data_IF_682918415627
#
_entry.id   IF_682918415627
#
_cell.length_a   1.000
_cell.length_b   1.000
_cell.length_c   1.000
_cell.angle_alpha   90.00
_cell.angle_beta   90.00
_cell.angle_gamma   90.00
#
_symmetry.space_group_name_H-M   'P 1'
#
loop_
_entity.id
_entity.type
_entity.pdbx_description
1 polymer ?
#
# COMPACT_ATOMS: atom_id res chain seq x y z
N UNK A 1 -42.44 5.82 -27.76
CA UNK A 1 -41.62 7.27 -27.43
C UNK A 1 -40.34 6.96 -27.72
N UNK A 2 -39.70 7.57 -29.11
CA UNK A 2 -38.07 7.36 -29.64
C UNK A 2 -37.43 8.60 -28.50
N UNK A 3 -36.54 8.46 -27.71
CA UNK A 3 -36.12 9.41 -27.32
C UNK A 3 -35.11 10.71 -28.34
N UNK A 4 -35.06 11.54 -28.44
CA UNK A 4 -34.89 13.03 -29.48
C UNK A 4 -33.20 12.54 -28.84
N UNK A 5 -32.49 12.39 -30.20
CA UNK A 5 -31.14 12.16 -30.12
C UNK A 5 -30.57 10.94 -30.39
N UNK A 6 -30.83 9.63 -30.50
CA UNK A 6 -30.82 8.12 -30.78
C UNK A 6 -29.98 8.44 -32.37
N UNK A 7 -29.13 8.58 -32.66
CA UNK A 7 -28.37 8.38 -34.31
C UNK A 7 -28.96 6.56 -34.47
N UNK A 8 -29.11 6.27 -35.45
CA UNK A 8 -29.52 5.07 -36.22
C UNK A 8 -28.12 4.67 -37.09
N UNK A 9 -27.75 3.03 -36.58
CA UNK A 9 -26.02 3.36 -36.77
C UNK A 9 -25.32 3.48 -38.36
N UNK A 10 -26.52 3.96 -38.84
CA UNK A 10 -25.91 4.04 -40.68
C UNK A 10 -25.32 5.61 -40.76
N UNK A 11 -26.15 6.36 -39.63
CA UNK A 11 -25.60 7.71 -40.31
C UNK A 11 -24.26 8.09 -38.91
N UNK A 12 -23.43 7.19 -38.25
CA UNK A 12 -22.31 7.59 -37.50
C UNK A 12 -20.99 7.80 -38.63
N UNK A 13 -20.64 8.87 -38.84
CA UNK A 13 -19.58 9.44 -39.44
C UNK A 13 -19.24 9.37 -37.96
N UNK A 14 -17.88 8.46 -37.91
CA UNK A 14 -16.51 9.26 -37.44
C UNK A 14 -16.21 10.52 -37.90
N UNK A 15 -16.85 11.58 -36.67
CA UNK A 15 -16.01 12.79 -36.94
C UNK A 15 -14.64 12.79 -37.10
N UNK A 16 -13.59 13.17 -37.42
CA UNK A 16 -12.88 13.39 -37.09
C UNK A 16 -12.66 15.20 -36.37
N UNK A 17 -13.12 14.87 -35.12
CA UNK A 17 -12.85 15.70 -33.92
C UNK A 17 -11.67 15.66 -33.52
N UNK A 18 -10.63 16.75 -33.52
CA UNK A 18 -9.62 16.51 -32.84
C UNK A 18 -9.97 16.08 -31.25
N UNK A 19 -9.04 16.30 -30.83
CA UNK A 19 -8.98 15.48 -29.23
C UNK A 19 -9.30 16.97 -28.42
N UNK A 20 -9.01 18.01 -29.03
CA UNK A 20 -9.92 19.44 -28.33
C UNK A 20 -11.33 18.77 -27.32
N UNK A 21 -11.35 19.37 -26.26
CA UNK A 21 -12.82 19.34 -26.18
C UNK A 21 -13.27 17.70 -25.30
N UNK A 22 -12.22 16.43 -25.54
CA UNK A 22 -12.56 15.50 -24.51
C UNK A 22 -12.20 15.67 -23.06
N UNK A 23 -11.36 16.31 -22.51
CA UNK A 23 -11.30 17.04 -21.29
C UNK A 23 -12.90 17.41 -20.51
N UNK A 24 -13.35 18.09 -21.69
CA UNK A 24 -15.17 19.05 -20.97
C UNK A 24 -16.03 17.73 -21.32
N UNK A 25 -15.90 16.62 -21.82
CA UNK A 25 -16.83 15.28 -21.51
C UNK A 25 -16.23 14.51 -20.46
N UNK A 26 -15.04 14.48 -20.09
CA UNK A 26 -15.10 13.70 -18.88
C UNK A 26 -15.73 14.45 -17.60
N UNK A 27 -16.43 13.83 -17.42
CA UNK A 27 -17.53 13.69 -16.03
C UNK A 27 -15.96 13.84 -14.84
N UNK A 28 -16.48 15.14 -14.18
CA UNK A 28 -15.42 15.24 -12.71
C UNK A 28 -15.35 13.73 -12.58
N UNK A 29 -13.63 13.38 -12.06
CA UNK A 29 -13.64 12.76 -11.22
C UNK A 29 -14.20 13.25 -9.49
N UNK A 30 -15.03 11.78 -9.04
CA UNK A 30 -15.89 11.68 -7.82
C UNK A 30 -14.96 12.15 -7.02
N UNK A 31 -13.64 11.29 -6.99
CA UNK A 31 -12.80 11.60 -5.87
C UNK A 31 -11.81 12.73 -5.40
N UNK A 32 -11.23 12.97 -6.76
CA UNK A 32 -10.80 14.29 -6.76
C UNK A 32 -11.83 15.76 -6.46
N UNK A 33 -12.81 15.20 -6.89
CA UNK A 33 -14.01 16.58 -6.48
C UNK A 33 -14.14 16.55 -5.26
N UNK A 34 -14.25 15.22 -4.81
CA UNK A 34 -14.34 14.85 -3.16
C UNK A 34 -13.07 16.07 -1.88
N UNK A 35 -11.70 15.63 -3.14
CA UNK A 35 -10.67 16.01 -2.18
C UNK A 35 -10.61 17.55 -2.12
N UNK A 36 -11.04 17.95 -3.19
CA UNK A 36 -11.44 20.02 -3.03
C UNK A 36 -12.13 20.23 -2.67
N UNK A 37 -13.50 19.47 -2.09
CA UNK A 37 -14.50 19.74 -0.90
C UNK A 37 -13.91 19.68 0.60
N UNK A 38 -13.24 18.74 0.52
CA UNK A 38 -12.20 18.59 2.01
C UNK A 38 -11.18 19.67 2.24
N UNK A 39 -11.08 20.36 1.06
CA UNK A 39 -9.83 21.20 1.18
C UNK A 39 -8.49 20.98 2.12
N UNK A 40 -8.79 18.93 1.66
CA UNK A 40 -7.25 18.93 2.39
C UNK A 40 -5.92 18.89 1.43
N UNK A 41 -4.60 18.95 2.43
CA UNK A 41 -3.47 18.90 1.80
C UNK A 41 -3.17 18.00 0.72
N UNK A 42 -3.07 17.65 -0.03
CA UNK A 42 -2.67 16.73 -1.68
C UNK A 42 -0.93 16.65 -1.82
N UNK A 43 -0.58 15.90 -2.52
CA UNK A 43 1.34 15.70 -2.85
C UNK A 43 0.98 14.28 -3.41
N UNK A 44 1.21 15.06 -4.83
CA UNK A 44 1.90 13.97 -5.83
C UNK A 44 2.78 13.53 -6.31
N UNK A 45 3.23 12.79 -5.13
CA UNK A 45 4.76 11.99 -6.11
C UNK A 45 4.54 10.37 -5.35
N UNK A 46 5.30 9.92 -5.64
CA UNK A 46 5.36 8.49 -5.55
C UNK A 46 6.79 7.77 -4.53
N UNK A 47 7.41 8.59 -4.11
CA UNK A 47 8.60 8.60 -2.90
C UNK A 47 8.42 9.48 -1.96
N UNK A 48 8.23 9.34 -0.62
CA UNK A 48 8.48 10.10 0.48
C UNK A 48 9.40 9.57 1.19
N UNK A 49 10.27 10.54 1.81
CA UNK A 49 10.99 9.74 2.52
C UNK A 49 11.09 9.67 4.07
N UNK A 50 10.36 10.77 4.72
CA UNK A 50 9.72 9.69 5.90
C UNK A 50 8.58 10.47 6.22
N UNK A 51 7.71 9.48 6.02
CA UNK A 51 6.23 9.60 6.84
C UNK A 51 5.75 10.62 7.92
N UNK A 52 6.65 10.05 8.81
CA UNK A 52 6.71 11.38 9.88
C UNK A 52 6.96 12.78 9.85
N UNK A 53 7.65 13.15 8.45
CA UNK A 53 8.16 14.63 8.21
C UNK A 53 6.91 15.53 7.37
N UNK A 54 6.52 14.28 6.81
CA UNK A 54 5.15 15.27 5.71
C UNK A 54 4.68 16.21 6.40
N UNK A 55 4.47 17.59 5.76
CA UNK A 55 3.94 18.73 6.25
C UNK A 55 2.39 18.31 6.43
N UNK A 56 1.67 18.46 7.46
CA UNK A 56 0.05 18.31 7.81
C UNK A 56 -0.71 19.50 7.35
N UNK A 57 -2.11 19.87 6.72
CA UNK A 57 -2.68 20.88 7.16
C UNK A 57 -4.21 20.30 7.76
N UNK A 58 -5.00 21.59 8.15
CA UNK A 58 -6.10 20.89 9.04
C UNK A 58 -6.80 20.29 7.88
N UNK A 59 -7.45 19.28 8.45
CA UNK A 59 -8.38 18.42 7.71
C UNK A 59 -9.76 18.12 9.05
N UNK A 60 -10.71 19.11 8.72
CA UNK A 60 -11.79 18.80 9.51
C UNK A 60 -12.84 17.76 9.85
N UNK A 61 -12.58 16.91 8.61
CA UNK A 61 -13.57 15.51 8.92
C UNK A 61 -12.82 14.48 9.66
N UNK A 62 -11.26 15.22 9.60
CA UNK A 62 -10.62 13.74 11.04
C UNK A 62 -10.42 14.89 12.12
N UNK A 63 -10.98 15.95 12.29
CA UNK A 63 -10.93 16.75 13.49
C UNK A 63 -9.64 16.83 13.90
N UNK A 64 -8.31 16.91 12.87
CA UNK A 64 -6.63 16.79 13.47
C UNK A 64 -6.25 17.46 12.12
N UNK A 65 -5.14 17.05 11.81
CA UNK A 65 -4.03 17.48 10.90
C UNK A 65 -4.09 16.33 10.16
N UNK A 66 -4.35 16.45 8.42
CA UNK A 66 -3.92 15.45 7.38
C UNK A 66 -3.36 16.04 6.40
N UNK A 67 -2.96 14.62 5.44
CA UNK A 67 -2.78 15.20 4.16
C UNK A 67 -3.04 13.79 3.51
N UNK A 68 -3.23 13.96 1.87
CA UNK A 68 -3.05 13.06 1.17
C UNK A 68 -2.16 12.70 0.40
N UNK A 69 -1.67 11.72 0.15
CA UNK A 69 -0.31 11.12 -0.78
C UNK A 69 -0.66 9.95 -1.78
N UNK A 70 -0.56 10.43 -3.06
CA UNK A 70 -0.83 10.09 -4.18
C UNK A 70 0.08 9.96 -5.45
N UNK A 71 -0.29 8.99 -6.13
CA UNK A 71 0.35 9.74 -7.95
C UNK A 71 -0.48 10.36 -8.72
N UNK A 72 -0.11 11.68 -8.86
CA UNK A 72 -0.69 12.58 -10.45
C UNK A 72 -1.22 11.49 -11.29
N UNK A 73 -2.21 11.98 -11.79
CA UNK A 73 -2.86 11.43 -13.32
C UNK A 73 -2.96 9.84 -13.53
N UNK A 74 -2.59 9.22 -12.61
CA UNK A 74 -3.04 7.88 -12.23
C UNK A 74 -4.32 7.31 -11.20
N UNK A 75 -4.99 6.80 -12.22
CA UNK A 75 -6.66 5.95 -11.27
C UNK A 75 -6.06 5.03 -10.38
N UNK A 76 -5.35 5.24 -9.49
CA UNK A 76 -4.75 4.32 -8.30
C UNK A 76 -6.26 3.87 -7.88
N UNK A 77 -6.35 2.30 -7.38
CA UNK A 77 -7.26 1.34 -6.82
C UNK A 77 -7.33 2.01 -5.36
N UNK A 78 -6.16 2.65 -4.99
CA UNK A 78 -6.05 2.58 -3.46
C UNK A 78 -5.42 4.25 -3.22
N UNK A 79 -5.78 4.75 -2.17
CA UNK A 79 -4.97 5.95 -2.10
C UNK A 79 -4.73 5.97 -0.56
N UNK A 80 -3.71 6.81 0.22
CA UNK A 80 -2.85 6.81 1.37
C UNK A 80 -3.35 8.52 2.15
N UNK A 81 -3.91 8.40 3.20
CA UNK A 81 -4.15 9.35 3.90
C UNK A 81 -3.16 9.65 5.29
N UNK A 82 -2.95 10.45 5.29
CA UNK A 82 -1.35 10.74 6.52
C UNK A 82 -2.26 11.66 7.78
N UNK A 83 -2.44 11.07 8.87
CA UNK A 83 -3.59 11.71 9.72
C UNK A 83 -2.74 12.09 11.13
N UNK A 84 -2.70 13.09 11.69
CA UNK A 84 -2.23 13.32 13.22
C UNK A 84 -3.48 14.28 13.84
N UNK A 85 -3.07 13.08 15.25
CA UNK A 85 -3.94 13.46 16.33
C UNK A 85 -3.37 14.44 17.42
N UNK A 86 -3.15 15.52 17.55
CA UNK A 86 -2.80 16.07 18.82
C UNK A 86 -2.68 15.76 19.78
N UNK A 87 -2.05 16.14 21.09
CA UNK A 87 -1.82 15.46 22.24
C UNK A 87 -2.84 15.50 23.07
N UNK A 88 -3.34 14.30 23.86
CA UNK A 88 -4.68 14.38 24.64
C UNK A 88 -5.66 14.41 23.64
N UNK A 89 -5.77 14.38 22.06
CA UNK A 89 -6.88 14.86 21.54
C UNK A 89 -7.56 14.01 21.11
N UNK A 90 -8.69 13.35 19.81
CA UNK A 90 -8.87 12.65 19.07
C UNK A 90 -9.52 12.83 18.02
N UNK A 91 -10.23 11.94 16.93
CA UNK A 91 -10.46 11.68 15.74
C UNK A 91 -11.63 12.11 15.96
N UNK A 92 -12.65 12.62 15.11
CA UNK A 92 -13.68 12.84 14.37
C UNK A 92 -14.79 11.74 14.83
N UNK A 93 -15.77 11.01 15.07
CA UNK A 93 -16.25 9.64 14.48
C UNK A 93 -16.43 9.57 13.25
N UNK A 94 -16.27 8.44 12.52
CA UNK A 94 -16.06 8.25 11.09
C UNK A 94 -16.68 7.12 10.87
N UNK A 95 -17.69 6.89 10.18
CA UNK A 95 -17.53 5.78 9.61
C UNK A 95 -17.85 5.91 7.62
N UNK A 96 -17.86 5.08 6.70
CA UNK A 96 -17.32 5.21 5.08
C UNK A 96 -17.57 3.58 4.40
N UNK A 97 -18.12 4.18 3.24
CA UNK A 97 -18.70 3.03 2.65
C UNK A 97 -17.43 2.72 1.83
N UNK A 98 -16.00 2.61 2.22
CA UNK A 98 -15.18 2.31 1.78
C UNK A 98 -14.15 1.63 2.99
N UNK A 99 -13.00 0.68 2.56
CA UNK A 99 -12.15 -0.15 2.94
C UNK A 99 -11.07 0.78 3.72
N UNK A 100 -10.22 0.27 4.48
CA UNK A 100 -9.18 1.22 5.09
C UNK A 100 -8.41 0.01 5.97
N UNK A 101 -7.02 0.71 5.68
CA UNK A 101 -5.82 -0.21 6.96
C UNK A 101 -5.14 1.20 7.26
N UNK A 102 -5.20 0.80 8.53
CA UNK A 102 -4.40 1.76 9.32
C UNK A 102 -3.12 1.36 9.75
N UNK A 103 -1.89 1.71 9.72
CA UNK A 103 -0.68 2.21 10.03
C UNK A 103 -0.08 2.53 11.19
N UNK A 104 0.12 2.77 12.23
CA UNK A 104 0.77 3.46 13.20
C UNK A 104 2.29 3.88 12.99
N UNK A 105 2.57 4.87 12.60
CA UNK A 105 3.47 5.95 12.20
C UNK A 105 4.54 6.36 13.46
N UNK A 106 3.75 7.18 13.93
CA UNK A 106 4.56 7.18 15.60
C UNK A 106 3.14 7.07 16.67
N UNK A 107 3.85 7.07 17.92
CA UNK A 107 3.04 7.55 19.33
C UNK A 107 2.01 6.35 19.62
N UNK A 108 1.21 6.59 20.39
CA UNK A 108 0.42 6.14 21.26
C UNK A 108 -1.41 6.15 21.73
N UNK A 109 -1.92 5.10 21.23
CA UNK A 109 -3.65 5.30 21.32
C UNK A 109 -4.22 4.52 21.51
N UNK A 110 -5.81 4.69 21.18
CA UNK A 110 -6.49 3.71 20.83
C UNK A 110 -7.63 4.07 20.34
N UNK A 111 -8.36 3.20 19.45
CA UNK A 111 -9.71 2.95 18.21
C UNK A 111 -11.07 2.15 19.09
N UNK A 112 -11.64 3.43 19.23
CA UNK A 112 -12.68 2.85 20.00
C UNK A 112 -14.25 2.61 18.02
N UNK A 113 -14.42 1.18 18.23
CA UNK A 113 -15.24 1.32 17.07
C UNK A 113 -16.78 0.46 17.89
N UNK A 114 -17.79 0.79 17.03
CA UNK A 114 -19.32 0.24 16.95
C UNK A 114 -20.25 0.40 15.60
N UNK A 115 -20.99 0.02 16.13
CA UNK A 115 -22.31 -0.51 15.07
C UNK A 115 -23.28 -0.04 16.01
N UNK A 116 -23.33 0.15 17.62
CA UNK A 116 -24.79 0.45 18.12
C UNK A 116 -23.82 1.21 19.21
N UNK A 117 -24.30 2.77 19.75
CA UNK A 117 -23.52 3.50 20.56
C UNK A 117 -23.59 2.68 21.91
N UNK A 118 -24.70 1.41 22.62
CA UNK A 118 -24.60 1.14 23.40
C UNK A 118 -23.56 -0.32 23.45
N UNK A 119 -22.78 -0.63 22.60
CA UNK A 119 -22.02 -1.98 22.07
C UNK A 119 -20.60 -1.37 21.09
N UNK A 120 -19.88 -0.51 22.34
CA UNK A 120 -18.47 -0.15 21.61
C UNK A 120 -17.37 -0.68 22.41
N UNK A 121 -16.70 -1.05 21.35
CA UNK A 121 -15.21 -2.20 21.63
C UNK A 121 -14.03 -0.91 21.59
N UNK A 122 -12.90 -0.65 22.74
CA UNK A 122 -11.77 -0.31 22.41
C UNK A 122 -10.47 -1.28 22.47
N UNK A 123 -9.81 -0.79 21.36
CA UNK A 123 -8.50 -1.51 21.75
C UNK A 123 -7.30 -0.46 21.78
N UNK A 124 -6.13 -0.87 21.93
CA UNK A 124 -5.01 0.28 21.93
C UNK A 124 -4.28 -0.12 21.16
N UNK A 125 -3.64 0.72 20.73
CA UNK A 125 -2.77 0.46 19.58
C UNK A 125 -1.05 1.66 19.98
N UNK A 126 -0.06 1.09 19.62
CA UNK A 126 1.11 2.02 19.41
C UNK A 126 2.14 2.06 18.02
N UNK A 127 2.95 2.76 17.74
CA UNK A 127 4.19 2.87 16.97
C UNK A 127 4.17 1.48 16.38
N UNK A 128 3.63 1.11 15.08
CA UNK A 128 3.99 -0.39 14.42
C UNK A 128 3.06 -1.28 14.59
N UNK A 129 1.81 -0.62 15.20
CA UNK A 129 0.60 -1.32 14.86
C UNK A 129 -0.02 -1.32 13.28
N UNK A 130 -0.89 -2.50 13.16
CA UNK A 130 -1.43 -2.16 12.14
C UNK A 130 -2.44 -2.73 12.23
N UNK A 131 -4.26 -2.39 11.37
CA UNK A 131 -5.27 -3.00 11.84
C UNK A 131 -6.29 -2.68 10.66
N UNK A 132 -7.43 -3.26 10.81
CA UNK A 132 -8.18 -2.76 9.50
C UNK A 132 -9.36 -2.53 10.45
N UNK A 133 -10.21 -1.54 9.57
CA UNK A 133 -11.84 -1.00 10.36
C UNK A 133 -13.06 -2.21 9.35
N UNK A 134 -14.09 -3.01 10.06
CA UNK A 134 -14.71 -3.74 9.33
C UNK A 134 -15.55 -2.54 8.23
N UNK A 135 -16.28 -2.76 7.23
CA UNK A 135 -16.72 -1.28 6.25
C UNK A 135 -17.74 -1.26 7.35
N UNK A 136 -18.23 -0.03 6.75
CA UNK A 136 -19.08 0.85 7.45
C UNK A 136 -19.41 0.72 8.89
N UNK A 137 -18.18 -0.20 9.94
CA UNK A 137 -18.35 0.22 11.17
C UNK A 137 -18.27 1.90 11.75
N UNK A 138 -19.00 2.22 12.72
CA UNK A 138 -18.61 3.63 13.54
C UNK A 138 -16.73 3.44 13.94
N UNK A 139 -16.00 4.23 14.05
CA UNK A 139 -14.72 4.35 14.55
C UNK A 139 -14.57 5.81 15.33
N UNK A 140 -13.38 5.82 16.28
CA UNK A 140 -13.18 7.22 16.64
C UNK A 140 -11.87 6.69 17.34
N UNK A 141 -10.49 7.54 17.06
CA UNK A 141 -9.28 7.16 16.98
C UNK A 141 -8.94 8.49 18.10
N UNK A 142 -8.19 7.79 19.32
CA UNK A 142 -7.79 8.97 19.87
C UNK A 142 -6.11 8.18 20.56
N UNK A 143 -5.48 9.58 20.69
CA UNK A 143 -4.50 10.15 21.80
C UNK A 143 -3.99 9.76 22.90
N UNK A 144 -3.25 8.60 23.37
CA UNK A 144 -2.80 7.94 24.69
C UNK A 144 -2.03 8.80 25.17
N UNK A 145 -1.41 9.99 24.65
CA UNK A 145 -0.55 10.97 24.98
C UNK A 145 -0.69 12.57 24.95
N UNK A 146 -0.42 12.57 26.07
CA UNK A 146 -0.50 14.13 26.59
C UNK A 146 0.20 15.14 26.11
N UNK A 147 1.45 14.56 25.75
CA UNK A 147 2.81 15.27 25.60
C UNK A 147 2.79 15.18 23.81
N UNK A 148 2.89 14.14 23.15
CA UNK A 148 3.55 13.96 22.23
C UNK A 148 1.98 13.63 20.96
N UNK A 149 2.04 14.21 19.55
CA UNK A 149 0.87 13.79 18.90
C UNK A 149 1.27 12.00 18.01
N UNK A 150 0.31 12.10 17.76
CA UNK A 150 0.37 10.52 17.08
C UNK A 150 -0.17 10.66 16.11
N UNK A 151 0.69 10.03 15.36
CA UNK A 151 0.47 9.89 13.62
C UNK A 151 -0.03 8.66 13.15
N UNK A 152 -1.01 8.16 11.86
CA UNK A 152 -0.78 7.24 11.38
C UNK A 152 -1.32 7.19 10.20
N UNK A 153 -0.97 6.55 9.12
CA UNK A 153 -1.25 6.50 7.85
C UNK A 153 -3.01 5.50 7.31
N UNK A 154 -3.42 5.97 6.39
CA UNK A 154 -4.60 5.07 6.03
C UNK A 154 -4.95 4.98 4.53
N UNK A 155 -4.42 3.42 4.39
CA UNK A 155 -4.84 3.02 2.74
C UNK A 155 -6.40 2.53 2.62
N UNK A 156 -6.17 2.86 1.81
CA UNK A 156 -8.17 2.61 0.86
C UNK A 156 -8.18 2.50 -0.06
N UNK A 157 -8.94 1.97 -0.53
CA UNK A 157 -10.08 2.23 -1.63
C UNK A 157 -11.15 3.07 -1.99
N UNK A 158 -11.20 3.92 -1.41
CA UNK A 158 -12.02 5.39 -1.44
C UNK A 158 -11.99 5.99 -2.73
N UNK A 159 -10.96 5.53 -3.49
CA UNK A 159 -11.12 6.14 -4.91
C UNK A 159 -11.96 5.30 -5.56
N UNK A 160 -11.73 3.91 -6.32
CA UNK A 160 -12.93 3.50 -7.13
C UNK A 160 -14.53 3.12 -6.42
N UNK A 161 -14.32 3.39 -4.93
CA UNK A 161 -15.64 3.37 -4.62
C UNK A 161 -16.42 4.63 -4.72
N UNK A 162 -15.91 5.86 -4.71
CA UNK A 162 -16.26 7.27 -5.07
C UNK A 162 -17.02 7.27 -6.57
N UNK A 163 -15.90 6.73 -7.20
CA UNK A 163 -16.33 6.90 -8.70
C UNK A 163 -17.04 5.88 -9.02
N UNK A 164 -17.51 4.79 -8.17
CA UNK A 164 -18.56 4.10 -8.52
C UNK A 164 -20.22 4.47 -8.52
N UNK A 165 -19.85 4.95 -7.13
CA UNK A 165 -21.39 5.62 -5.95
C UNK A 165 -21.65 6.94 -7.02
N UNK A 166 -20.51 7.76 -6.92
CA UNK A 166 -20.86 9.25 -6.69
C UNK A 166 -21.61 10.07 -6.33
N UNK A 167 -21.89 9.72 -5.01
CA UNK A 167 -23.16 9.74 -4.24
C UNK A 167 -22.00 9.99 -2.23
N UNK A 168 -21.83 11.06 -2.11
CA UNK A 168 -21.16 11.34 -0.66
C UNK A 168 -22.34 10.62 0.67
N UNK A 169 -23.76 10.53 0.15
CA UNK A 169 -24.70 10.66 1.35
C UNK A 169 -24.29 9.51 1.36
N UNK A 170 -24.54 8.12 0.49
CA UNK A 170 -24.30 6.91 0.54
C UNK A 170 -22.74 6.67 1.17
N UNK A 171 -21.68 7.39 0.60
CA UNK A 171 -20.66 7.11 1.22
C UNK A 171 -20.04 7.30 2.60
N UNK A 172 -20.89 8.59 2.62
CA UNK A 172 -20.71 8.76 4.49
C UNK A 172 -21.50 8.70 5.30
N UNK A 173 -23.25 8.39 5.10
CA UNK A 173 -24.32 8.14 5.70
C UNK A 173 -24.92 6.91 5.56
N UNK A 174 -24.59 5.91 4.99
CA UNK A 174 -25.38 4.60 4.88
C UNK A 174 -25.07 4.06 6.44
N UNK A 175 -26.31 3.32 6.27
CA UNK A 175 -27.51 2.84 7.50
C UNK A 175 -26.71 1.79 7.81
N UNK A 176 -26.33 0.58 6.68
CA UNK A 176 -26.04 -0.76 6.58
C UNK A 176 -24.97 -0.36 7.66
N UNK A 177 -25.29 -1.83 8.21
CA UNK A 177 -24.41 -2.76 9.00
C UNK A 177 -24.05 -4.10 8.58
N UNK A 178 -22.38 -4.32 8.32
CA UNK A 178 -22.10 -5.46 8.08
C UNK A 178 -21.67 -5.88 9.17
N UNK A 179 -22.68 -6.81 9.69
CA UNK A 179 -22.48 -7.46 10.79
C UNK A 179 -21.84 -9.06 10.62
N UNK A 180 -22.21 -9.56 9.27
CA UNK A 180 -21.24 -10.35 8.68
C UNK A 180 -19.83 -10.11 8.74
N UNK A 181 -19.55 -9.39 8.77
CA UNK A 181 -17.32 -8.77 8.41
C UNK A 181 -17.30 -8.27 10.25
N UNK A 182 -18.22 -7.76 11.23
CA UNK A 182 -18.28 -7.49 12.46
C UNK A 182 -19.55 -7.37 12.94
N UNK A 183 -19.94 -8.29 14.00
CA UNK A 183 -21.16 -8.47 14.96
C UNK A 183 -21.10 -7.84 16.33
N UNK A 184 -19.41 -7.29 17.11
CA UNK A 184 -19.57 -7.05 18.45
C UNK A 184 -18.48 -8.21 18.92
N UNK A 185 -17.53 -8.88 18.12
CA UNK A 185 -17.13 -10.19 18.73
C UNK A 185 -16.06 -9.23 20.03
N UNK A 186 -15.64 -9.57 21.16
CA UNK A 186 -14.83 -9.37 21.99
C UNK A 186 -13.67 -9.32 21.59
N UNK A 187 -12.78 -10.23 20.93
CA UNK A 187 -11.75 -11.16 20.61
C UNK A 187 -11.41 -10.00 19.44
N UNK A 188 -12.00 -9.60 18.53
CA UNK A 188 -12.32 -9.27 17.14
C UNK A 188 -10.80 -8.14 17.00
N UNK A 189 -10.37 -7.77 17.52
CA UNK A 189 -9.24 -6.83 18.15
C UNK A 189 -7.98 -7.36 18.98
N UNK A 190 -8.19 -8.80 19.37
CA UNK A 190 -6.67 -9.19 20.63
C UNK A 190 -5.69 -9.68 19.83
N UNK A 191 -5.44 -9.43 18.72
CA UNK A 191 -3.89 -9.36 18.49
C UNK A 191 -3.68 -10.76 17.96
N UNK A 192 -4.72 -11.62 18.18
CA UNK A 192 -4.54 -13.49 18.06
C UNK A 192 -4.90 -13.32 16.47
N UNK A 193 -4.02 -14.40 15.91
CA UNK A 193 -4.19 -14.80 14.57
C UNK A 193 -4.04 -16.06 13.90
N UNK A 194 -4.25 -16.28 12.90
CA UNK A 194 -4.59 -17.61 12.54
C UNK A 194 -3.87 -18.01 10.99
N UNK A 195 -3.22 -18.61 10.77
CA UNK A 195 -2.29 -19.01 9.98
C UNK A 195 -2.86 -19.97 9.26
N UNK A 196 -3.31 -19.62 7.73
CA UNK A 196 -3.75 -20.41 7.11
C UNK A 196 -2.22 -20.88 5.88
N UNK A 197 -2.62 -21.75 4.92
CA UNK A 197 -1.78 -22.66 4.36
C UNK A 197 -0.64 -21.88 3.87
N UNK A 198 0.31 -22.29 3.57
CA UNK A 198 1.84 -21.45 3.55
C UNK A 198 1.71 -20.41 4.23
N UNK A 199 1.75 -19.03 3.99
CA UNK A 199 2.08 -17.90 4.38
C UNK A 199 0.57 -16.62 4.74
N UNK A 200 -0.34 -17.20 4.16
CA UNK A 200 -1.68 -16.27 4.59
C UNK A 200 -1.62 -16.35 6.54
N UNK A 201 -1.99 -15.52 6.94
CA UNK A 201 -2.15 -14.92 8.17
C UNK A 201 -3.69 -13.86 8.06
N UNK A 202 -4.69 -14.38 8.89
CA UNK A 202 -6.03 -13.91 9.15
C UNK A 202 -5.53 -13.28 10.46
N UNK A 203 -5.90 -12.48 10.47
CA UNK A 203 -5.74 -10.84 12.00
C UNK A 203 -6.35 -9.87 11.38
N UNK A 204 -6.97 -9.02 12.77
CA UNK A 204 -8.03 -7.61 12.48
C UNK A 204 -6.75 -6.63 13.07
N UNK A 205 -6.01 -7.09 13.82
CA UNK A 205 -4.80 -6.01 14.50
C UNK A 205 -3.95 -7.09 14.74
N UNK A 206 -2.69 -6.44 14.26
CA UNK A 206 -1.19 -6.72 14.28
C UNK A 206 -0.92 -5.70 15.12
N UNK A 207 0.12 -5.92 16.79
CA UNK A 207 0.38 -5.26 17.41
C UNK A 207 1.75 -4.33 17.11
N UNK A 208 2.63 -5.17 16.39
CA UNK A 208 4.02 -5.21 15.96
C UNK A 208 4.15 -5.02 14.98
N UNK A 209 4.27 -4.55 13.84
CA UNK A 209 4.12 -5.10 12.72
C UNK A 209 5.62 -5.42 11.93
N UNK A 210 6.65 -4.43 12.65
CA UNK A 210 7.90 -4.74 12.21
C UNK A 210 8.79 -6.48 12.85
N UNK A 211 8.23 -6.77 14.10
CA UNK A 211 8.29 -7.77 14.72
C UNK A 211 7.74 -9.36 14.10
N UNK A 212 6.90 -8.70 13.48
CA UNK A 212 5.69 -10.24 13.28
C UNK A 212 6.22 -11.17 12.27
N UNK A 213 6.12 -12.32 12.76
CA UNK A 213 6.66 -13.66 11.95
C UNK A 213 6.29 -13.88 10.58
N UNK A 214 7.13 -14.11 9.82
CA UNK A 214 7.34 -14.24 7.83
C UNK A 214 7.23 -15.64 7.87
N UNK A 215 7.08 -15.92 6.75
CA UNK A 215 7.22 -17.42 5.87
C UNK A 215 8.35 -17.07 4.61
N UNK A 216 9.04 -18.37 4.60
CA UNK A 216 9.21 -18.56 3.27
C UNK A 216 8.68 -18.37 1.54
N UNK A 217 9.38 -17.46 1.27
CA UNK A 217 8.54 -17.02 -0.26
C UNK A 217 10.06 -17.06 -1.69
N UNK A 218 10.00 -18.64 -1.74
CA UNK A 218 10.76 -19.05 -3.06
C UNK A 218 10.93 -18.35 -4.11
N UNK A 219 9.52 -18.04 -4.39
CA UNK A 219 8.93 -17.96 -5.92
C UNK A 219 9.59 -16.52 -6.34
N UNK A 220 9.78 -15.60 -5.07
CA UNK A 220 10.12 -14.04 -5.67
C UNK A 220 11.72 -13.60 -5.51
N UNK A 221 12.25 -15.13 -5.35
CA UNK A 221 14.13 -15.28 -5.17
C UNK A 221 14.40 -14.64 -4.09
N UNK A 222 15.79 -14.61 -3.77
CA UNK A 222 16.76 -14.52 -3.02
C UNK A 222 16.44 -14.29 -1.65
N UNK A 223 15.93 -15.75 -0.64
CA UNK A 223 16.07 -16.16 0.89
C UNK A 223 14.71 -14.72 1.43
N UNK A 224 13.73 -14.79 0.27
CA UNK A 224 12.70 -13.40 0.90
C UNK A 224 11.82 -14.47 1.76
N UNK A 225 11.19 -13.56 2.81
CA UNK A 225 10.15 -14.37 3.33
C UNK A 225 8.74 -13.45 3.60
N UNK A 226 7.62 -13.94 3.81
CA UNK A 226 6.84 -13.27 3.43
C UNK A 226 5.52 -13.53 4.75
N UNK A 227 4.94 -12.18 5.19
CA UNK A 227 3.46 -13.01 5.71
C UNK A 227 2.50 -12.12 4.79
N UNK A 228 1.42 -12.71 3.99
CA UNK A 228 0.44 -11.96 3.45
C UNK A 228 -1.27 -11.91 4.36
N UNK A 229 -1.84 -10.73 4.75
CA UNK A 229 -2.41 -10.35 5.74
C UNK A 229 -3.88 -10.20 5.23
N UNK A 230 -4.88 -11.07 5.52
CA UNK A 230 -6.22 -11.17 5.53
C UNK A 230 -7.01 -10.41 6.64
N UNK A 231 -7.47 -9.05 7.01
CA UNK A 231 -7.80 -8.69 7.61
C UNK A 231 -9.33 -7.91 8.04
N UNK A 232 -10.11 -7.95 8.67
CA UNK A 232 -11.87 -7.52 8.39
C UNK A 232 -12.48 -8.10 7.28
N UNK A 233 -12.24 -9.23 6.93
CA UNK A 233 -12.77 -9.59 5.32
C UNK A 233 -12.75 -8.61 4.56
N UNK A 234 -11.61 -7.62 4.41
CA UNK A 234 -11.95 -6.50 3.74
C UNK A 234 -11.21 -6.92 2.35
N UNK A 235 -11.74 -6.55 1.10
CA UNK A 235 -10.45 -6.58 0.02
C UNK A 235 -9.37 -6.01 -0.14
N UNK A 236 -8.51 -5.59 1.30
CA UNK A 236 -7.56 -4.72 1.17
C UNK A 236 -6.70 -5.82 1.71
N UNK A 237 -5.73 -5.89 0.29
CA UNK A 237 -4.55 -7.34 -0.24
C UNK A 237 -2.87 -6.45 1.29
N UNK A 238 -3.19 -6.82 2.03
CA UNK A 238 -1.78 -6.17 2.46
C UNK A 238 -0.46 -7.59 2.74
N UNK A 239 0.73 -6.48 2.95
CA UNK A 239 1.46 -8.35 3.13
C UNK A 239 3.14 -7.60 3.92
N UNK A 240 3.58 -8.20 4.41
CA UNK A 240 5.05 -7.66 5.10
C UNK A 240 6.08 -8.55 4.27
N UNK A 241 7.08 -8.29 4.06
CA UNK A 241 8.07 -8.70 3.15
C UNK A 241 9.71 -8.84 3.80
N UNK A 242 9.84 -9.59 3.83
CA UNK A 242 11.48 -8.98 4.78
C UNK A 242 12.63 -9.96 3.80
N UNK A 243 13.76 -9.70 3.36
CA UNK A 243 14.94 -9.77 2.57
C UNK A 243 16.50 -9.72 3.31
N UNK A 244 17.37 -10.87 2.83
CA UNK A 244 18.59 -11.07 3.59
C UNK A 244 19.31 -9.85 3.45
N UNK A 245 20.64 -9.66 4.00
CA UNK A 245 21.46 -9.02 3.58
C UNK A 245 22.20 -9.30 2.39
N UNK A 246 22.25 -8.32 1.48
CA UNK A 246 22.75 -8.52 0.64
C UNK A 246 21.90 -9.23 -0.58
N UNK A 247 20.93 -8.74 -0.81
CA UNK A 247 19.60 -9.81 -1.69
C UNK A 247 19.17 -8.75 -2.69
N UNK A 248 18.33 -9.15 -3.35
CA UNK A 248 17.31 -8.35 -3.93
C UNK A 248 16.35 -9.39 -4.66
N UNK A 249 15.23 -8.44 -5.37
CA UNK A 249 14.28 -9.91 -5.65
C UNK A 249 13.84 -9.25 -7.03
N UNK A 250 13.25 -10.58 -7.74
CA UNK A 250 12.49 -10.34 -8.96
C UNK A 250 12.27 -9.36 -9.39
N UNK A 251 12.44 -8.39 -10.42
CA UNK A 251 11.58 -7.56 -11.20
C UNK A 251 10.28 -7.83 -11.41
N UNK A 252 9.13 -7.15 -10.93
CA UNK A 252 7.92 -7.41 -10.90
C UNK A 252 7.16 -6.71 -11.74
N UNK A 253 5.53 -6.97 -11.97
CA UNK A 253 4.87 -5.81 -12.04
C UNK A 253 3.78 -6.70 -11.55
N UNK A 254 2.11 -6.07 -11.04
CA UNK A 254 1.11 -6.51 -10.45
C UNK A 254 -0.11 -4.84 -10.67
N UNK A 255 -1.18 -5.69 -11.24
CA UNK A 255 -2.23 -4.44 -11.45
C UNK A 255 -2.53 -3.16 -10.17
N UNK A 256 -3.32 -3.88 -9.09
CA UNK A 256 -3.42 -2.58 -7.87
C UNK A 256 -2.15 -1.56 -7.71
N UNK A 257 -1.03 -1.82 -7.58
CA UNK A 257 0.40 -1.04 -7.19
C UNK A 257 0.72 -1.48 -5.89
N UNK A 258 1.23 -0.66 -4.71
CA UNK A 258 1.06 -0.54 -3.67
C UNK A 258 1.53 0.63 -3.31
N UNK A 259 1.61 0.72 -1.83
CA UNK A 259 2.29 1.74 -0.89
C UNK A 259 2.90 1.11 0.33
N UNK A 260 4.19 1.27 -0.33
CA UNK A 260 5.01 0.28 0.42
C UNK A 260 5.82 1.34 1.75
N UNK A 261 5.86 0.95 3.04
CA UNK A 261 6.45 1.33 3.89
C UNK A 261 8.21 1.06 4.48
N UNK A 262 8.51 1.29 4.81
CA UNK A 262 9.88 0.50 5.41
C UNK A 262 9.85 0.78 6.88
N UNK A 263 9.92 -0.79 7.22
CA UNK A 263 9.77 -1.01 8.46
C UNK A 263 10.99 -1.11 9.27
N UNK A 264 12.00 -1.82 8.70
CA UNK A 264 13.12 -1.92 9.03
C UNK A 264 14.36 -1.99 7.94
N UNK A 265 15.65 -1.96 8.15
CA UNK A 265 16.62 -1.82 7.17
C UNK A 265 17.72 -0.49 7.31
N UNK A 266 18.66 -0.83 7.20
CA UNK A 266 20.11 0.29 7.13
C UNK A 266 20.21 0.67 5.98
N UNK A 267 19.81 0.25 5.03
CA UNK A 267 20.04 0.77 3.74
C UNK A 267 19.28 -0.01 2.54
N UNK A 268 19.40 0.26 1.16
CA UNK A 268 18.44 -0.06 0.54
C UNK A 268 17.84 0.88 -0.15
N UNK A 269 16.78 -0.01 -1.62
CA UNK A 269 16.17 0.95 -2.61
C UNK A 269 15.14 0.13 -3.09
N UNK A 270 14.55 0.93 -3.80
CA UNK A 270 13.62 0.52 -4.69
C UNK A 270 13.59 1.05 -6.22
N UNK A 271 13.65 0.42 -7.14
CA UNK A 271 13.57 0.64 -8.60
C UNK A 271 12.16 0.85 -9.73
N UNK A 272 12.03 1.28 -9.89
CA UNK A 272 10.37 1.94 -10.30
C UNK A 272 10.83 2.22 -11.59
N UNK A 273 10.27 1.55 -12.81
CA UNK A 273 9.92 2.55 -14.17
C UNK A 273 8.69 1.29 -15.11
N UNK A 274 8.83 2.03 -16.22
CA UNK A 274 7.48 1.87 -17.05
C UNK A 274 7.93 1.48 -18.60
N UNK A 275 9.02 1.85 -18.79
CA UNK A 275 9.00 2.04 -20.17
C UNK A 275 10.01 0.75 -20.44
N UNK A 276 10.21 0.16 -21.50
CA UNK A 276 10.78 -0.93 -21.60
C UNK A 276 12.41 -0.63 -21.58
N UNK A 277 13.01 0.39 -22.26
CA UNK A 277 13.89 0.42 -22.31
C UNK A 277 14.49 1.77 -20.81
N UNK A 278 13.52 1.31 -19.79
CA UNK A 278 14.07 1.86 -18.49
C UNK A 278 14.19 3.56 -18.95
N UNK A 279 14.44 4.17 -19.33
CA UNK A 279 14.98 5.57 -19.69
C UNK A 279 13.70 6.76 -18.52
N UNK A 280 12.52 5.98 -17.70
CA UNK A 280 12.20 6.85 -16.69
C UNK A 280 12.11 6.06 -15.34
N UNK A 281 13.70 5.16 -15.58
CA UNK A 281 13.71 4.59 -14.34
C UNK A 281 13.95 5.65 -13.36
N UNK A 282 13.27 5.45 -11.68
CA UNK A 282 13.72 5.59 -10.55
C UNK A 282 14.07 5.43 -9.61
N UNK A 283 15.09 5.55 -8.75
CA UNK A 283 15.23 5.20 -7.32
C UNK A 283 15.21 5.90 -6.03
N UNK A 284 14.42 5.30 -5.67
CA UNK A 284 13.85 5.27 -4.52
C UNK A 284 14.79 4.66 -2.86
N UNK A 285 15.46 5.45 -2.46
CA UNK A 285 16.38 5.13 -1.30
C UNK A 285 15.74 4.62 -0.23
N UNK A 286 15.64 3.71 0.41
CA UNK A 286 14.81 3.45 1.78
C UNK A 286 15.66 4.23 3.50
N UNK A 287 14.78 4.60 3.45
CA UNK A 287 14.59 5.06 5.29
C UNK A 287 13.51 4.18 6.03
N UNK A 288 14.29 3.69 7.03
CA UNK A 288 13.00 3.41 8.08
C UNK A 288 11.74 4.65 8.57
N UNK A 289 10.38 4.32 8.16
CA UNK A 289 9.55 4.83 7.73
C UNK A 289 9.42 5.83 6.66
N UNK A 290 10.25 5.71 5.32
CA UNK A 290 9.74 6.01 4.05
C UNK A 290 8.98 5.55 3.44
N UNK A 291 8.16 5.95 2.82
CA UNK A 291 7.19 5.62 1.19
C UNK A 291 7.36 5.53 -0.10
N UNK A 292 7.60 4.13 -0.67
CA UNK A 292 7.33 4.10 -1.38
C UNK A 292 5.71 4.26 -2.66
N UNK A 293 5.64 4.39 -3.56
CA UNK A 293 3.81 4.08 -4.23
C UNK A 293 4.51 3.71 -5.45
N UNK A 294 4.46 2.54 -5.52
CA UNK A 294 4.51 1.43 -6.57
C UNK A 294 3.24 2.11 -7.55
N UNK A 295 3.58 2.38 -8.89
CA UNK A 295 2.24 2.51 -9.41
C UNK A 295 1.37 1.37 -9.85
N UNK A 296 0.22 1.05 -10.46
CA UNK A 296 -0.71 0.47 -10.49
C UNK A 296 -0.01 -0.67 -12.17
N UNK A 297 -0.79 -1.37 -12.86
CA UNK A 297 -1.05 -1.91 -14.40
C UNK A 297 0.74 -1.97 -14.66
N UNK A 298 1.00 -1.47 -15.41
CA UNK A 298 2.60 -1.80 -16.39
C UNK A 298 3.79 -1.56 -15.68
N UNK A 299 3.64 -0.90 -14.63
CA UNK A 299 4.65 -0.35 -13.88
C UNK A 299 5.70 -1.61 -13.09
N UNK A 300 6.73 -2.22 -13.64
CA UNK A 300 7.81 -2.81 -12.68
C UNK A 300 8.33 -2.46 -12.05
N UNK A 301 8.33 -2.93 -11.16
CA UNK A 301 9.61 -2.72 -9.78
C UNK A 301 10.48 -3.53 -8.94
N UNK A 302 10.95 -3.41 -8.56
CA UNK A 302 12.50 -4.24 -7.63
C UNK A 302 12.62 -3.83 -6.51
N UNK A 303 13.47 -4.38 -5.43
CA UNK A 303 13.13 -3.89 -4.29
C UNK A 303 14.85 -4.83 -3.77
N UNK A 304 15.66 -4.12 -3.26
CA UNK A 304 16.74 -4.06 -3.17
C UNK A 304 17.50 -4.11 -1.79
N UNK A 305 17.86 -4.70 -1.02
CA UNK A 305 18.35 -4.62 0.58
C UNK A 305 20.00 -4.38 -0.17
N UNK A 306 20.73 -3.40 0.59
CA UNK A 306 21.84 -3.04 0.06
C UNK A 306 22.14 -2.67 1.91
N UNK A 307 21.95 -2.33 2.75
CA UNK A 307 21.86 -2.50 3.73
C UNK A 307 22.96 -3.70 4.82
N UNK A 308 23.27 -3.29 6.14
CA UNK A 308 24.13 -4.32 6.67
C UNK A 308 23.00 -5.00 7.65
N UNK A 309 21.97 -5.36 7.57
CA UNK A 309 21.12 -5.94 8.06
C UNK A 309 19.51 -6.04 7.56
N UNK A 310 18.66 -6.98 8.20
CA UNK A 310 17.94 -7.83 7.20
C UNK A 310 16.51 -6.06 6.84
N UNK A 311 15.77 -5.99 5.60
CA UNK A 311 15.03 -5.38 5.34
C UNK A 311 14.06 -5.30 5.32
N UNK A 312 13.11 -5.03 5.94
CA UNK A 312 11.47 -5.45 5.99
C UNK A 312 10.32 -4.05 5.81
N UNK A 313 9.70 -4.21 4.69
CA UNK A 313 8.52 -3.39 4.36
C UNK A 313 7.13 -3.96 4.41
N UNK A 314 6.14 -3.25 4.70
CA UNK A 314 4.92 -3.22 4.34
C UNK A 314 4.17 -3.01 3.66
N UNK A 315 3.69 -3.78 2.86
CA UNK A 315 2.70 -3.06 1.58
C UNK A 315 1.10 -3.36 1.68
N UNK A 316 0.65 -2.24 1.71
CA UNK A 316 -0.65 -1.59 1.77
C UNK A 316 -1.40 -1.24 0.29
N UNK A 317 -2.26 -2.27 -0.02
CA UNK A 317 -2.72 -1.98 -1.35
C UNK A 317 -4.27 -1.72 -1.56
N UNK A 318 -5.50 -1.68 -2.09
CA UNK A 318 -6.36 -2.58 -2.19
C UNK A 318 -6.41 -3.74 -3.02
N UNK A 319 -7.40 -4.97 -3.09
CA UNK A 319 -7.19 -5.92 -3.83
C UNK A 319 -7.58 -5.78 -4.89
N UNK A 320 -7.41 -7.26 -5.59
CA UNK A 320 -8.06 -6.70 -7.48
C UNK A 320 -9.33 -6.93 -7.17
N UNK A 321 -10.28 -6.19 -8.01
CA UNK A 321 -11.32 -5.62 -7.50
C UNK A 321 -12.04 -6.38 -9.08
N UNK A 322 -11.26 -7.29 -10.20
CA UNK A 322 -11.76 -8.30 -11.34
C UNK A 322 -11.26 -9.09 -10.38
N UNK A 323 -12.00 -9.77 -9.48
CA UNK A 323 -12.59 -11.25 -9.99
C UNK A 323 -11.66 -12.52 -9.73
N UNK A 324 -10.71 -12.74 -10.22
CA UNK A 324 -9.42 -13.30 -10.69
C UNK A 324 -8.39 -13.94 -10.13
N UNK A 325 -8.34 -13.86 -8.40
CA UNK A 325 -7.33 -14.57 -7.70
C UNK A 325 -8.03 -15.13 -6.20
N UNK A 326 -8.66 -16.11 -6.46
CA UNK A 326 -8.73 -16.94 -5.17
C UNK A 326 -7.92 -16.57 -4.18
N UNK A 327 -6.50 -16.28 -4.74
CA UNK A 327 -5.07 -16.74 -3.69
C UNK A 327 -4.33 -14.75 -3.19
N UNK A 328 -5.37 -14.05 -3.14
CA UNK A 328 -4.71 -13.00 -3.00
C UNK A 328 -3.72 -11.74 -3.31
N UNK A 329 -3.52 -11.20 -4.31
CA UNK A 329 -3.70 -9.68 -4.46
C UNK A 329 -2.04 -9.74 -5.21
N UNK A 330 -1.68 -10.76 -5.95
CA UNK A 330 -0.80 -10.89 -7.12
C UNK A 330 -1.57 -11.11 -8.25
N UNK A 331 -1.69 -10.80 -9.59
CA UNK A 331 -2.35 -11.50 -10.35
C UNK A 331 -1.71 -12.68 -10.49
N UNK A 332 -2.53 -13.93 -10.78
CA UNK A 332 -1.92 -15.18 -11.00
C UNK A 332 -0.78 -15.20 -11.92
N UNK A 333 -0.47 -14.10 -12.67
CA UNK A 333 0.56 -13.93 -13.52
C UNK A 333 1.94 -13.25 -12.78
N UNK A 334 1.98 -13.11 -11.49
CA UNK A 334 3.12 -11.83 -10.94
C UNK A 334 3.82 -12.73 -10.72
N UNK A 335 4.21 -13.89 -10.23
CA UNK A 335 5.35 -14.77 -9.89
C UNK A 335 5.75 -16.02 -11.04
N UNK A 336 5.02 -15.39 -12.23
CA UNK A 336 5.09 -15.80 -13.76
C UNK A 336 6.40 -15.56 -14.76
N UNK A 337 7.02 -15.66 -15.30
CA UNK A 337 7.98 -15.34 -16.23
C UNK A 337 7.34 -14.60 -17.15
N UNK A 338 7.94 -13.32 -17.39
CA UNK A 338 7.69 -12.47 -18.72
C UNK A 338 7.40 -13.26 -20.24
N UNK A 339 8.38 -14.57 -20.26
CA UNK A 339 8.86 -15.51 -21.52
C UNK A 339 7.58 -16.30 -21.19
N UNK A 340 6.80 -16.84 -19.62
CA UNK A 340 5.88 -17.40 -20.44
C UNK A 340 4.62 -17.03 -19.76
N UNK A 341 4.20 -15.58 -20.41
CA UNK A 341 3.32 -14.81 -20.44
C UNK A 341 2.52 -14.29 -18.82
N UNK A 342 3.75 -14.47 -18.09
CA UNK A 342 3.57 -13.95 -16.83
C UNK A 342 4.11 -12.09 -16.70
N UNK A 343 4.44 -11.79 -15.28
CA UNK A 343 4.72 -10.22 -14.70
C UNK A 343 5.93 -10.18 -14.42
N UNK A 344 7.10 -11.28 -14.49
CA UNK A 344 7.87 -10.99 -13.27
C UNK A 344 9.53 -11.48 -14.43
N UNK A 345 10.49 -10.61 -14.30
CA UNK A 345 11.95 -10.83 -14.87
C UNK A 345 12.56 -11.83 -14.10
N UNK A 346 13.16 -12.59 -14.55
CA UNK A 346 13.51 -13.96 -14.14
C UNK A 346 15.60 -12.89 -14.12
N UNK A 347 16.26 -13.72 -12.98
CA UNK A 347 17.32 -12.79 -12.88
C UNK A 347 18.44 -13.06 -14.16
N UNK A 348 18.35 -14.02 -14.93
CA UNK A 348 19.17 -14.41 -16.11
C UNK A 348 18.42 -13.70 -17.33
N UNK A 349 17.18 -13.19 -17.19
CA UNK A 349 16.52 -12.16 -18.32
C UNK A 349 16.90 -10.58 -17.79
N UNK A 350 17.30 -10.55 -16.89
CA UNK A 350 18.22 -9.26 -16.44
C UNK A 350 18.83 -8.74 -16.45
N UNK A 351 18.70 -6.89 -17.15
CA UNK A 351 19.68 -6.19 -17.69
C UNK A 351 21.11 -5.94 -16.16
N UNK A 352 22.03 -6.05 -17.10
CA UNK A 352 23.33 -5.97 -16.04
C UNK A 352 23.64 -4.78 -15.11
N UNK A 353 22.82 -3.72 -15.76
CA UNK A 353 22.47 -2.51 -15.17
C UNK A 353 22.12 -2.39 -13.97
N UNK A 354 21.20 -3.21 -13.61
CA UNK A 354 20.06 -3.77 -12.36
C UNK A 354 21.60 -3.79 -11.04
N UNK A 355 21.90 -5.07 -11.66
CA UNK A 355 23.13 -5.71 -10.82
C UNK A 355 24.22 -4.46 -10.58
N UNK A 356 24.76 -3.87 -11.41
CA UNK A 356 25.95 -2.70 -11.55
C UNK A 356 25.18 -2.00 -10.43
N UNK A 357 24.06 -1.12 -10.22
CA UNK A 357 23.54 -0.18 -9.52
C UNK A 357 23.37 -0.99 -8.00
N UNK A 358 23.25 -2.32 -7.61
CA UNK A 358 23.17 -2.89 -6.52
C UNK A 358 24.86 -3.66 -5.80
N UNK A 359 25.48 -3.40 -7.00
CA UNK A 359 26.71 -3.55 -6.63
C UNK A 359 27.56 -2.57 -6.12
N UNK A 360 27.20 -1.24 -6.96
CA UNK A 360 27.45 0.17 -6.28
C UNK A 360 27.38 0.42 -4.91
N UNK A 361 26.11 0.19 -4.64
CA UNK A 361 25.33 0.54 -3.60
C UNK A 361 25.65 -0.42 -2.18
N UNK A 362 25.82 -1.34 -2.39
CA UNK A 362 26.33 -2.38 -1.32
C UNK A 362 27.51 -2.01 -1.31
N UNK A 363 28.77 -1.49 -2.14
CA UNK A 363 30.00 -1.13 -1.99
C UNK A 363 29.65 0.26 -0.63
N UNK A 364 28.98 1.22 -1.30
CA UNK A 364 28.17 2.62 -0.50
C UNK A 364 28.25 2.02 1.35
N UNK A 365 27.39 0.79 1.18
CA UNK A 365 27.17 0.70 2.56
C UNK A 365 28.01 -0.66 3.40
N UNK A 366 28.93 -0.72 2.56
CA UNK A 366 30.01 -2.42 3.27
C UNK A 366 29.45 -3.53 3.28
N UNK A 367 28.34 -3.60 2.30
CA UNK A 367 27.53 -5.03 2.58
C UNK A 367 27.87 -6.20 1.78
N UNK A 368 27.93 -7.47 2.14
CA UNK A 368 28.40 -8.23 1.01
C UNK A 368 27.55 -8.60 -0.22
N UNK A 369 27.56 -8.98 -1.14
CA UNK A 369 26.87 -9.55 -2.56
C UNK A 369 26.37 -10.66 -2.15
N UNK A 370 25.23 -11.27 -1.78
CA UNK A 370 24.93 -13.16 -1.86
C UNK A 370 23.69 -12.84 -2.83
N UNK A 371 23.99 -12.54 -4.21
CA UNK A 371 23.26 -12.64 -5.96
C UNK A 371 24.10 -14.00 -6.09
N UNK A 372 25.31 -14.35 -6.18
CA UNK A 372 26.05 -15.34 -6.35
C UNK A 372 25.52 -16.74 -7.44
N UNK A 373 24.26 -16.54 -6.00
CA UNK A 373 24.01 -18.25 -6.34
C UNK A 373 22.49 -17.91 -7.01
N UNK A 374 22.06 -16.79 -7.79
CA UNK A 374 20.82 -16.56 -8.52
C UNK A 374 20.86 -15.95 -9.75
N UNK A 375 21.97 -14.96 -9.67
CA UNK A 375 22.13 -14.04 -11.00
C UNK A 375 23.36 -15.07 -11.43
N UNK A 376 23.59 -14.88 -13.12
CA UNK A 376 24.61 -16.14 -13.25
C UNK A 376 25.80 -15.15 -13.68
N UNK A 377 26.00 -14.17 -13.90
CA UNK A 377 27.18 -13.10 -13.86
C UNK A 377 27.57 -12.77 -12.50
N UNK A 378 26.97 -12.80 -11.70
CA UNK A 378 27.20 -12.10 -10.42
C UNK A 378 28.38 -12.59 -9.73
N UNK A 379 30.15 -12.01 -9.58
CA UNK A 379 30.78 -12.68 -8.92
C UNK A 379 30.91 -13.35 -7.52
N UNK A 380 29.94 -12.22 -6.60
CA UNK A 380 30.18 -12.13 -5.33
C UNK A 380 31.19 -11.68 -4.34
N UNK A 381 31.80 -10.89 -5.18
CA UNK A 381 32.99 -10.26 -4.99
C UNK A 381 33.18 -8.84 -4.20
N UNK A 382 31.83 -8.20 -4.29
CA UNK A 382 31.23 -6.80 -3.51
C UNK A 382 31.01 -6.95 -2.17
N UNK A 383 31.67 -5.88 -1.00
CA UNK A 383 31.47 -5.77 0.07
C UNK A 383 32.82 -6.46 1.14
N UNK A 384 32.47 -6.28 2.00
CA UNK A 384 33.15 -7.42 3.34
C UNK A 384 32.64 -8.71 3.11
N UNK A 385 33.79 -9.52 3.56
CA UNK A 385 33.11 -11.06 3.46
C UNK A 385 32.59 -11.53 4.82
N UNK A 386 32.90 -10.42 5.70
CA UNK A 386 32.49 -11.23 7.07
C UNK A 386 31.18 -10.08 8.03
N UNK A 387 30.06 -11.18 7.34
CA UNK A 387 28.78 -10.67 8.27
C UNK A 387 28.24 -11.96 8.34
N UNK A 388 28.24 -12.48 9.71
CA UNK A 388 27.13 -13.88 10.12
C UNK A 388 25.88 -13.20 9.92
N UNK A 389 25.01 -14.04 9.61
CA UNK A 389 23.47 -13.62 9.97
C UNK A 389 23.06 -14.29 11.32
N UNK A 390 23.27 -12.74 12.43
CA UNK A 390 22.48 -13.28 14.01
C UNK A 390 21.03 -12.53 13.45
#
# INVERSE_FOLDING_TARGET
MVMPGVMQGTDMKVADTPNEGLQEYRTADAYEAWLKKERVKVYEDFYFPSLAKIELGPWERKGGKGAVVHIANRHMPDDCHVVEIKPGGKSEPEHHMYEVTFYVVSGRGATTIWHDEKHKQTFEWNTGSLFCIPLNAWYQNFNGSGAEPARYIAVTNAPPMMRLFKDDEFMFNCDFKFRSRYAGEEDYFSGNGKLFTRRVWESNFIPNAPDMALYGWKERGAGGINAMLEMADNNMKNHISEFPIGTYKKAHRHGPGAHLVLLSGTGGFSLVWTKADRSDMSKCDWQIGSMVIVPNDDCFHQHFNTGTNRARYLALRAGDMGLNSPHGGGGANADVSIKEGGWQIEYEDEDREIHQIFEKDLKAHGAPCRMKAFVPWCTGEVGPTSGRDT
#
